data_IF_769464435251
#
_entry.id   IF_769464435251
#
_cell.length_a   1.000
_cell.length_b   1.000
_cell.length_c   1.000
_cell.angle_alpha   90.00
_cell.angle_beta   90.00
_cell.angle_gamma   90.00
#
_symmetry.space_group_name_H-M   'P 1'
#
loop_
_entity.id
_entity.type
_entity.pdbx_description
1 polymer ?
#
# COMPACT_ATOMS: atom_id res chain seq x y z
N UNK A 1 -13.52 12.78 -28.87
CA UNK A 1 -13.36 11.66 -28.14
C UNK A 1 -14.41 10.91 -27.11
N UNK A 2 -15.50 10.37 -27.11
CA UNK A 2 -16.20 10.36 -26.06
C UNK A 2 -16.02 10.35 -24.47
N UNK A 3 -16.58 11.17 -23.56
CA UNK A 3 -16.19 11.23 -22.18
C UNK A 3 -16.64 10.01 -21.59
N UNK A 4 -16.41 8.76 -21.20
CA UNK A 4 -16.53 8.31 -20.10
C UNK A 4 -17.54 8.53 -19.30
N UNK A 5 -18.98 7.96 -18.60
CA UNK A 5 -19.99 8.55 -18.35
C UNK A 5 -19.38 7.94 -16.47
N UNK A 6 -19.01 8.31 -15.72
CA UNK A 6 -18.93 8.06 -14.20
C UNK A 6 -20.13 7.13 -13.55
N UNK A 7 -20.36 5.36 -13.29
CA UNK A 7 -20.85 4.88 -12.86
C UNK A 7 -21.25 4.87 -11.65
N UNK A 8 -22.61 5.33 -10.89
CA UNK A 8 -22.49 5.38 -9.52
C UNK A 8 -23.84 4.98 -9.03
N UNK A 9 -23.29 3.98 -7.88
CA UNK A 9 -24.70 2.72 -7.30
C UNK A 9 -24.30 3.94 -6.19
N UNK A 10 -26.07 3.73 -6.01
CA UNK A 10 -26.75 5.41 -4.78
C UNK A 10 -27.52 4.18 -4.21
N UNK A 11 -27.24 3.97 -2.58
CA UNK A 11 -27.78 3.18 -1.74
C UNK A 11 -28.42 4.25 -0.75
N UNK A 12 -30.22 4.27 -0.85
CA UNK A 12 -30.89 5.37 -0.62
C UNK A 12 -32.58 4.81 0.22
N UNK A 13 -32.86 4.91 1.45
CA UNK A 13 -33.74 4.20 1.87
C UNK A 13 -35.34 5.24 1.00
N UNK A 14 -34.97 6.26 1.19
CA UNK A 14 -35.53 6.92 0.13
C UNK A 14 -35.06 8.17 -1.14
N UNK A 15 -35.54 7.32 -2.17
CA UNK A 15 -34.38 8.02 -3.33
C UNK A 15 -34.91 9.16 -4.15
N UNK A 16 -35.59 9.93 -3.41
CA UNK A 16 -36.12 10.72 -4.35
C UNK A 16 -35.21 12.25 -4.05
N UNK A 17 -34.60 12.48 -3.00
CA UNK A 17 -33.90 13.65 -2.29
C UNK A 17 -32.70 13.82 -3.04
N UNK A 18 -31.34 12.84 -2.91
CA UNK A 18 -30.11 12.56 -2.91
C UNK A 18 -30.09 12.56 -4.59
N UNK A 19 -30.98 11.54 -5.06
CA UNK A 19 -31.04 10.84 -6.87
C UNK A 19 -31.26 12.15 -7.65
N UNK A 20 -32.66 12.71 -6.98
CA UNK A 20 -32.72 14.12 -8.06
C UNK A 20 -31.67 15.12 -7.92
N UNK A 21 -30.80 15.64 -6.67
CA UNK A 21 -29.84 16.43 -6.49
C UNK A 21 -28.79 16.13 -7.58
N UNK A 22 -28.24 14.37 -7.54
CA UNK A 22 -26.90 14.38 -8.24
C UNK A 22 -27.51 13.86 -9.67
N UNK A 23 -28.48 13.76 -10.19
CA UNK A 23 -29.21 13.80 -11.50
C UNK A 23 -28.89 15.60 -12.23
N UNK A 24 -28.89 16.62 -11.22
CA UNK A 24 -29.16 17.92 -11.86
C UNK A 24 -27.98 18.43 -11.32
N UNK A 25 -26.91 18.03 -10.20
CA UNK A 25 -25.80 18.62 -10.51
C UNK A 25 -24.76 17.85 -11.66
N UNK A 26 -24.99 17.03 -12.24
CA UNK A 26 -24.54 16.19 -13.45
C UNK A 26 -25.48 15.62 -14.56
N UNK A 27 -26.01 16.40 -15.33
CA UNK A 27 -26.63 16.27 -16.31
C UNK A 27 -26.31 14.98 -16.98
N UNK A 28 -26.91 14.21 -17.73
CA UNK A 28 -26.10 13.30 -18.32
C UNK A 28 -25.81 13.90 -19.78
N UNK A 29 -25.99 14.80 -20.31
CA UNK A 29 -25.70 15.53 -21.75
C UNK A 29 -24.10 16.16 -21.77
N UNK A 30 -23.86 16.07 -20.25
CA UNK A 30 -22.51 17.08 -19.85
C UNK A 30 -21.51 16.26 -19.79
N UNK A 31 -21.39 14.96 -20.22
CA UNK A 31 -20.49 14.16 -19.86
C UNK A 31 -20.50 13.17 -18.01
N UNK A 32 -22.25 13.42 -18.08
CA UNK A 32 -21.87 13.01 -16.58
C UNK A 32 -22.33 11.56 -15.50
N UNK A 33 -23.12 11.91 -14.86
CA UNK A 33 -22.92 10.52 -13.79
C UNK A 33 -24.04 9.41 -15.06
N UNK A 34 -23.85 7.76 -14.53
CA UNK A 34 -24.54 7.46 -14.87
C UNK A 34 -25.43 6.61 -13.93
N UNK A 35 -25.85 7.27 -13.01
CA UNK A 35 -26.92 6.63 -11.66
C UNK A 35 -27.51 5.23 -11.61
N UNK A 36 -27.27 4.29 -11.08
CA UNK A 36 -28.06 3.49 -10.62
C UNK A 36 -28.94 3.62 -9.30
N UNK A 37 -29.70 2.99 -8.72
CA UNK A 37 -30.32 3.94 -7.33
C UNK A 37 -31.25 2.28 -7.20
N UNK A 38 -30.88 1.57 -5.83
CA UNK A 38 -31.32 1.08 -4.57
C UNK A 38 -31.70 1.31 -3.52
N UNK A 39 -32.84 0.84 -2.63
CA UNK A 39 -33.46 1.60 -1.88
C UNK A 39 -33.12 0.17 -0.69
N UNK A 40 -32.63 -0.64 -0.53
CA UNK A 40 -32.27 -1.77 0.13
C UNK A 40 -30.72 -2.41 0.07
N UNK A 41 -30.10 -3.06 1.29
CA UNK A 41 -28.66 -3.44 1.37
C UNK A 41 -29.27 -4.82 0.12
N UNK A 42 -30.24 -5.57 0.60
CA UNK A 42 -30.34 -6.66 0.07
C UNK A 42 -30.26 -6.75 -1.39
N UNK A 43 -31.14 -5.42 -2.17
CA UNK A 43 -30.84 -5.46 -3.76
C UNK A 43 -29.40 -4.49 -4.17
N UNK A 44 -28.87 -4.22 -2.98
CA UNK A 44 -27.53 -3.17 -3.24
C UNK A 44 -26.55 -4.46 -3.74
N UNK A 45 -26.19 -5.68 -2.85
CA UNK A 45 -24.86 -6.50 -3.06
C UNK A 45 -24.94 -7.16 -4.61
N UNK A 46 -26.38 -7.41 -4.80
CA UNK A 46 -26.57 -8.41 -6.40
C UNK A 46 -26.45 -7.78 -7.06
N UNK A 47 -26.88 -5.71 -7.94
CA UNK A 47 -26.68 -5.22 -7.88
C UNK A 47 -25.12 -4.27 -8.76
N UNK A 48 -24.52 -4.49 -7.17
CA UNK A 48 -23.27 -4.01 -7.85
C UNK A 48 -22.26 -5.24 -8.87
N UNK A 49 -22.45 -6.40 -9.00
CA UNK A 49 -22.09 -7.11 -9.72
C UNK A 49 -22.92 -6.92 -10.99
N UNK A 50 -23.79 -6.55 -11.45
CA UNK A 50 -24.15 -6.36 -12.21
C UNK A 50 -24.18 -5.30 -13.17
N UNK A 51 -24.26 -3.94 -12.12
CA UNK A 51 -23.75 -2.95 -13.05
C UNK A 51 -22.29 -2.59 -12.88
N UNK A 52 -21.91 -3.43 -12.20
CA UNK A 52 -20.14 -3.01 -11.95
C UNK A 52 -19.73 -1.31 -12.14
N UNK A 53 -20.33 -0.53 -10.48
CA UNK A 53 -20.07 0.54 -10.18
C UNK A 53 -18.68 0.78 -10.01
N UNK A 54 -18.58 2.32 -10.55
CA UNK A 54 -17.25 2.72 -9.81
C UNK A 54 -16.76 3.07 -8.91
N UNK A 55 -18.31 4.02 -7.93
CA UNK A 55 -18.33 4.57 -6.84
C UNK A 55 -19.48 3.89 -5.76
N UNK A 56 -19.62 3.42 -4.68
CA UNK A 56 -21.21 3.32 -4.20
C UNK A 56 -21.06 4.44 -2.81
N UNK A 57 -22.39 5.63 -3.46
CA UNK A 57 -22.80 5.71 -1.83
C UNK A 57 -23.79 5.26 -1.68
N UNK A 58 -23.61 5.85 -0.06
CA UNK A 58 -24.56 4.49 0.99
C UNK A 58 -24.64 5.80 1.87
N UNK A 59 -26.39 5.90 1.71
CA UNK A 59 -27.34 6.34 2.98
C UNK A 59 -27.06 5.30 4.74
N UNK A 60 -26.87 6.39 5.51
CA UNK A 60 -26.68 5.60 6.94
C UNK A 60 -28.45 5.03 7.48
N UNK A 61 -29.35 6.09 6.87
CA UNK A 61 -30.46 5.53 6.84
C UNK A 61 -31.23 4.36 6.85
N UNK A 62 -30.01 2.93 5.58
CA UNK A 62 -30.03 2.21 4.86
C UNK A 62 -30.56 1.07 6.65
N UNK A 63 -29.64 1.40 7.17
CA UNK A 63 -29.35 0.44 8.75
C UNK A 63 -30.34 0.74 9.51
N UNK A 64 -31.41 0.10 10.05
CA UNK A 64 -32.68 0.18 11.02
C UNK A 64 -31.79 0.44 12.91
N UNK A 65 -30.67 -0.32 12.94
CA UNK A 65 -30.49 -0.51 14.21
C UNK A 65 -28.81 -0.45 14.34
N UNK A 66 -28.12 0.03 14.20
CA UNK A 66 -26.23 0.77 13.72
C UNK A 66 -26.73 0.88 12.53
N UNK A 67 -26.28 2.00 12.40
CA UNK A 67 -26.07 3.23 11.51
C UNK A 67 -24.57 2.49 10.17
N UNK A 68 -23.54 2.17 11.13
CA UNK A 68 -22.17 1.42 10.73
C UNK A 68 -22.06 -0.05 10.44
N UNK A 69 -23.38 -0.71 10.33
CA UNK A 69 -23.60 -2.24 9.82
C UNK A 69 -23.58 -2.10 8.74
N UNK A 70 -24.46 -1.60 8.23
CA UNK A 70 -24.41 -0.91 6.37
C UNK A 70 -23.26 -0.90 5.78
N UNK A 71 -22.58 0.00 6.57
CA UNK A 71 -20.74 0.39 5.97
C UNK A 71 -19.79 -0.98 6.06
N UNK A 72 -19.86 -1.75 7.11
CA UNK A 72 -19.40 -2.77 7.31
C UNK A 72 -19.75 -3.52 6.18
N UNK A 73 -20.90 -4.47 5.98
CA UNK A 73 -21.40 -5.21 5.41
C UNK A 73 -20.64 -4.97 3.85
N UNK A 74 -21.33 -3.68 3.46
CA UNK A 74 -20.96 -3.07 2.06
C UNK A 74 -19.43 -3.20 1.80
N UNK A 75 -18.41 -2.68 2.54
CA UNK A 75 -16.95 -2.76 2.67
C UNK A 75 -17.01 -3.97 2.13
N UNK A 76 -17.49 -5.37 2.99
CA UNK A 76 -16.74 -6.35 3.03
C UNK A 76 -17.58 -7.04 1.76
N UNK A 77 -18.58 -6.72 0.85
CA UNK A 77 -18.98 -7.96 -0.14
C UNK A 77 -18.53 -7.25 -1.66
N UNK A 78 -17.65 -5.74 -1.09
CA UNK A 78 -17.02 -4.89 -3.01
C UNK A 78 -16.03 -4.23 -2.20
N UNK A 79 -15.15 -5.03 -1.72
CA UNK A 79 -13.67 -4.42 -1.02
C UNK A 79 -13.19 -3.40 -1.86
N UNK A 80 -13.21 -3.79 -3.33
CA UNK A 80 -12.37 -2.53 -4.53
C UNK A 80 -13.15 -1.72 -4.67
N UNK A 81 -14.68 -1.35 -4.43
CA UNK A 81 -15.17 -0.38 -4.90
C UNK A 81 -15.22 0.96 -3.78
N UNK A 82 -14.94 1.62 -4.33
CA UNK A 82 -14.75 3.16 -3.22
C UNK A 82 -16.42 3.65 -2.80
N UNK A 83 -16.42 3.19 -1.43
CA UNK A 83 -17.95 3.84 -0.63
C UNK A 83 -17.61 5.06 0.09
N UNK A 84 -18.47 5.88 -0.38
CA UNK A 84 -18.80 7.38 0.09
C UNK A 84 -20.27 7.52 0.92
N UNK A 85 -20.17 7.97 2.33
CA UNK A 85 -21.42 7.57 3.24
C UNK A 85 -22.20 8.91 2.70
N UNK A 86 -23.41 8.99 2.62
CA UNK A 86 -24.31 9.79 2.74
C UNK A 86 -24.85 9.79 4.14
N UNK A 87 -24.96 10.54 5.31
CA UNK A 87 -25.19 11.26 6.14
C UNK A 87 -26.57 12.19 6.58
N UNK A 88 -27.46 11.84 6.86
CA UNK A 88 -27.79 13.42 7.81
C UNK A 88 -27.56 14.26 8.40
N UNK A 89 -27.30 15.50 8.75
CA UNK A 89 -26.84 16.51 9.79
C UNK A 89 -26.62 16.01 11.24
N UNK A 90 -27.27 15.42 11.54
CA UNK A 90 -27.85 14.27 13.16
C UNK A 90 -26.79 13.16 13.20
N UNK A 91 -26.32 12.97 12.14
CA UNK A 91 -25.72 11.51 11.92
C UNK A 91 -24.36 12.07 11.48
N UNK A 92 -23.59 12.96 12.28
CA UNK A 92 -22.42 13.31 11.39
C UNK A 92 -21.53 12.41 12.01
N UNK A 93 -21.69 12.42 13.43
CA UNK A 93 -20.62 11.46 14.37
C UNK A 93 -20.61 10.05 14.00
N UNK A 94 -21.65 9.09 13.37
CA UNK A 94 -21.96 8.26 12.87
C UNK A 94 -20.60 8.25 11.43
N UNK A 95 -21.35 9.28 10.66
CA UNK A 95 -20.47 10.07 9.04
C UNK A 95 -18.71 9.98 9.29
N UNK A 96 -18.30 10.54 10.67
CA UNK A 96 -17.07 9.92 11.13
C UNK A 96 -16.32 9.19 11.33
N UNK A 97 -17.32 8.38 11.94
CA UNK A 97 -16.61 6.55 12.03
C UNK A 97 -16.74 5.95 11.35
N UNK A 98 -17.33 5.90 10.39
CA UNK A 98 -17.70 5.10 9.18
C UNK A 98 -16.23 5.36 8.70
N UNK A 99 -15.78 6.05 8.26
CA UNK A 99 -14.01 6.28 8.06
C UNK A 99 -13.40 5.01 8.78
N UNK A 100 -13.68 4.63 9.75
CA UNK A 100 -12.62 3.49 10.72
C UNK A 100 -13.62 2.33 10.15
N UNK A 101 -14.51 2.02 9.86
CA UNK A 101 -15.58 0.87 9.62
C UNK A 101 -15.31 0.17 7.60
N UNK A 102 -14.28 1.70 7.06
CA UNK A 102 -14.14 1.43 5.48
C UNK A 102 -14.43 2.27 4.57
N UNK A 103 -15.40 3.01 5.06
CA UNK A 103 -15.72 4.31 4.26
C UNK A 103 -14.67 5.28 3.96
N UNK A 104 -14.48 5.54 2.45
CA UNK A 104 -13.24 6.20 2.23
C UNK A 104 -13.79 7.97 2.26
N UNK A 105 -14.83 8.45 2.47
CA UNK A 105 -15.17 9.64 2.61
C UNK A 105 -16.67 9.53 3.18
N UNK A 106 -17.11 11.10 3.04
CA UNK A 106 -18.83 10.99 3.51
C UNK A 106 -19.07 12.45 3.56
N UNK A 107 -20.22 12.40 3.30
CA UNK A 107 -20.59 13.70 3.16
C UNK A 107 -22.76 14.47 3.50
N UNK A 108 -22.18 15.57 4.04
CA UNK A 108 -23.85 15.45 5.08
C UNK A 108 -24.53 15.96 3.93
N UNK A 109 -26.06 15.05 4.03
CA UNK A 109 -27.18 15.95 3.26
C UNK A 109 -27.46 17.63 3.14
N UNK A 110 -27.89 17.98 2.53
CA UNK A 110 -28.15 19.34 2.56
C UNK A 110 -27.37 20.42 2.61
N UNK A 111 -26.05 19.50 2.44
CA UNK A 111 -24.82 20.60 2.24
C UNK A 111 -23.99 19.82 0.75
N UNK A 112 -24.87 19.41 0.17
CA UNK A 112 -23.84 18.69 -0.98
C UNK A 112 -24.51 19.76 -2.36
N UNK A 113 -23.20 20.34 -2.43
CA UNK A 113 -23.06 20.81 -4.12
C UNK A 113 -22.19 20.49 -4.90
N UNK A 114 -22.31 20.86 -5.94
CA UNK A 114 -21.11 20.23 -7.22
C UNK A 114 -19.74 20.31 -6.69
N UNK A 115 -19.28 21.36 -5.99
CA UNK A 115 -17.99 21.59 -5.77
C UNK A 115 -17.42 20.33 -5.00
N UNK A 116 -18.50 20.40 -4.14
CA UNK A 116 -18.20 19.24 -2.53
C UNK A 116 -18.43 17.75 -3.23
N UNK A 117 -19.26 17.46 -3.95
CA UNK A 117 -19.34 16.47 -5.23
C UNK A 117 -18.29 16.00 -5.59
N UNK A 118 -18.00 16.92 -6.12
CA UNK A 118 -16.32 16.59 -7.61
C UNK A 118 -15.28 16.22 -6.50
N UNK A 119 -15.23 16.64 -5.46
CA UNK A 119 -14.10 16.74 -4.44
C UNK A 119 -14.27 15.48 -4.19
N UNK A 120 -14.96 15.48 -3.70
CA UNK A 120 -15.69 13.88 -2.73
C UNK A 120 -15.69 12.46 -3.66
N UNK A 121 -15.87 12.94 -4.76
CA UNK A 121 -15.81 11.25 -5.58
C UNK A 121 -14.58 11.49 -6.63
N UNK A 122 -13.93 12.68 -7.05
CA UNK A 122 -12.54 12.26 -7.60
C UNK A 122 -11.35 11.85 -6.30
N UNK A 123 -11.62 12.44 -5.51
CA UNK A 123 -10.52 12.00 -4.19
C UNK A 123 -11.13 10.08 -3.67
N UNK A 124 -12.16 9.91 -3.96
CA UNK A 124 -12.26 8.49 -3.58
C UNK A 124 -11.89 7.65 -4.45
N UNK A 125 -12.07 7.88 -5.66
CA UNK A 125 -11.42 7.37 -6.76
C UNK A 125 -9.87 7.59 -7.58
N UNK A 126 -9.38 8.42 -6.76
CA UNK A 126 -7.92 8.59 -6.83
C UNK A 126 -7.63 7.47 -5.44
N UNK A 127 -7.99 7.87 -4.73
CA UNK A 127 -7.88 6.71 -3.48
C UNK A 127 -8.04 5.59 -3.44
N UNK A 128 -9.05 5.03 -3.75
CA UNK A 128 -9.36 3.62 -4.68
C UNK A 128 -8.51 3.01 -5.90
N UNK A 129 -8.12 4.38 -6.62
CA UNK A 129 -6.49 3.86 -7.85
C UNK A 129 -5.32 3.37 -6.98
N UNK A 130 -5.13 4.40 -5.93
CA UNK A 130 -3.99 4.15 -5.20
C UNK A 130 -3.77 2.97 -4.32
N UNK A 131 -5.32 2.50 -3.74
CA UNK A 131 -4.80 1.04 -2.81
C UNK A 131 -4.54 0.25 -3.59
N UNK A 132 -5.99 0.09 -5.15
CA UNK A 132 -6.04 -0.39 -5.77
C UNK A 132 -4.27 -1.07 -6.12
N UNK A 133 -3.86 -0.23 -6.85
CA UNK A 133 -2.34 -0.27 -7.02
C UNK A 133 -1.57 -0.70 -5.98
N UNK A 134 -1.63 -0.26 -4.77
CA UNK A 134 -0.86 -0.53 -4.02
C UNK A 134 -1.17 -2.39 -3.54
N UNK A 135 -2.14 -2.37 -3.16
CA UNK A 135 -2.31 -4.37 -3.52
C UNK A 135 -1.74 -4.75 -4.90
N UNK A 136 -2.13 -4.49 -6.12
CA UNK A 136 -1.05 -4.90 -7.18
C UNK A 136 0.44 -4.90 -7.23
N UNK A 137 0.67 -3.99 -6.19
CA UNK A 137 2.50 -3.80 -5.65
C UNK A 137 2.44 -4.55 -4.24
N UNK A 138 1.73 -5.40 -4.04
CA UNK A 138 2.52 -6.52 -3.07
C UNK A 138 2.46 -7.75 -3.28
N UNK A 139 3.13 -8.67 -2.50
CA UNK A 139 3.75 -10.00 -2.60
C UNK A 139 2.51 -10.47 -1.50
N UNK A 140 1.66 -11.68 -2.78
CA UNK A 140 0.89 -11.97 -2.02
C UNK A 140 0.80 -13.47 -0.80
N UNK A 141 2.40 -13.85 -0.88
CA UNK A 141 2.82 -14.57 0.36
C UNK A 141 3.10 -13.25 1.75
N UNK A 142 3.92 -12.71 1.84
CA UNK A 142 4.91 -11.99 2.63
C UNK A 142 3.81 -10.50 2.72
N UNK A 143 3.25 -10.04 2.37
CA UNK A 143 2.59 -8.73 2.22
C UNK A 143 3.53 -7.73 2.09
N UNK A 144 4.41 -7.75 1.42
CA UNK A 144 5.72 -7.14 1.19
C UNK A 144 5.65 -6.01 0.15
N UNK A 145 5.97 -4.59 -0.37
CA UNK A 145 6.13 -4.66 -1.76
C UNK A 145 6.79 -5.44 -2.67
N UNK A 146 6.37 -5.69 -4.30
CA UNK A 146 7.02 -6.28 -5.23
C UNK A 146 8.42 -5.34 -5.55
N UNK A 147 8.81 -5.93 -6.46
CA UNK A 147 9.95 -5.00 -7.17
C UNK A 147 9.19 -3.71 -7.77
N UNK A 148 7.74 -4.13 -8.62
CA UNK A 148 7.45 -3.17 -9.19
C UNK A 148 7.30 -1.76 -7.99
N UNK A 149 6.26 -2.48 -6.71
CA UNK A 149 6.16 -1.66 -5.94
C UNK A 149 7.27 -0.70 -5.22
N UNK A 150 8.29 -1.43 -5.52
CA UNK A 150 9.78 -0.79 -5.11
C UNK A 150 10.20 0.50 -5.83
N UNK A 151 9.86 0.05 -7.17
CA UNK A 151 10.41 0.92 -7.70
C UNK A 151 9.83 2.22 -8.02
N UNK A 152 8.42 1.99 -8.38
CA UNK A 152 7.13 3.39 -8.26
C UNK A 152 7.52 4.03 -7.16
N UNK A 153 7.66 3.33 -5.52
CA UNK A 153 7.41 4.14 -5.04
C UNK A 153 8.32 4.36 -4.42
N UNK A 154 10.18 3.97 -4.40
CA UNK A 154 11.29 4.17 -4.31
C UNK A 154 11.15 5.68 -5.00
N UNK A 155 11.35 6.04 -6.66
CA UNK A 155 11.26 6.30 -7.35
C UNK A 155 10.63 8.24 -6.73
N UNK A 156 9.57 7.86 -6.56
CA UNK A 156 8.58 9.56 -5.57
C UNK A 156 9.91 10.09 -4.52
N UNK A 157 10.40 8.58 -3.11
CA UNK A 157 10.77 9.00 -2.30
C UNK A 157 12.79 9.48 -2.97
N UNK A 158 12.84 9.00 -4.17
CA UNK A 158 14.32 9.92 -4.56
C UNK A 158 13.93 11.18 -5.04
N UNK A 159 12.81 11.79 -5.91
CA UNK A 159 12.60 12.71 -6.43
C UNK A 159 12.53 14.07 -5.06
N UNK A 160 11.62 13.15 -3.73
CA UNK A 160 11.41 14.04 -2.85
C UNK A 160 12.82 14.33 -2.38
N UNK A 161 13.60 13.14 -2.01
CA UNK A 161 15.22 13.50 -1.75
C UNK A 161 16.06 14.20 -2.14
N UNK A 162 16.10 14.44 -3.22
CA UNK A 162 16.21 15.42 -4.42
C UNK A 162 15.99 17.00 -4.44
N UNK A 163 14.57 16.88 -3.80
CA UNK A 163 14.57 18.19 -3.73
C UNK A 163 14.71 18.57 -2.34
N UNK A 164 14.62 18.02 -1.36
CA UNK A 164 15.04 18.26 0.09
C UNK A 164 16.61 18.10 0.44
N UNK A 165 17.30 17.80 -0.27
CA UNK A 165 18.55 17.92 -0.59
C UNK A 165 19.25 16.23 0.84
N UNK A 166 18.08 15.33 1.14
CA UNK A 166 18.23 14.19 1.74
C UNK A 166 18.73 13.01 0.98
N UNK A 167 18.88 12.26 1.87
CA UNK A 167 20.01 10.91 1.48
C UNK A 167 18.79 9.32 1.97
N UNK A 168 18.95 8.73 0.26
CA UNK A 168 18.36 7.53 1.04
C UNK A 168 19.71 6.41 1.01
N UNK A 169 19.22 4.98 1.88
CA UNK A 169 20.06 4.34 2.03
C UNK A 169 19.16 2.45 1.72
N UNK A 170 19.67 2.14 0.86
CA UNK A 170 18.68 0.96 -0.10
C UNK A 170 19.74 -0.12 0.42
N UNK A 171 19.40 -1.09 1.20
CA UNK A 171 19.81 -2.09 1.96
C UNK A 171 19.12 -3.90 1.16
N UNK A 172 19.94 -4.37 0.05
CA UNK A 172 19.26 -5.81 -0.60
C UNK A 172 19.87 -6.94 -0.03
N UNK A 173 19.08 -7.62 0.47
CA UNK A 173 18.95 -9.12 0.99
C UNK A 173 18.57 -9.88 0.76
N UNK A 174 19.86 -11.19 0.66
CA UNK A 174 19.19 -12.27 0.12
C UNK A 174 19.11 -13.79 1.22
N UNK A 175 18.00 -14.16 1.15
CA UNK A 175 18.06 -15.62 2.04
C UNK A 175 18.86 -16.73 1.36
N UNK A 176 19.72 -16.99 2.02
CA UNK A 176 20.87 -17.82 1.44
C UNK A 176 20.66 -19.18 1.20
N UNK A 177 20.13 -19.87 2.46
CA UNK A 177 19.40 -21.21 2.85
C UNK A 177 18.11 -21.09 2.52
N UNK A 178 17.21 -20.63 1.59
CA UNK A 178 15.85 -21.01 1.01
C UNK A 178 15.60 -22.19 0.89
N UNK A 179 16.78 -22.19 -0.31
CA UNK A 179 16.60 -23.62 -1.52
C UNK A 179 16.80 -24.93 -0.37
N UNK A 180 17.89 -24.67 0.53
CA UNK A 180 17.85 -25.88 1.39
C UNK A 180 17.04 -26.48 2.55
N UNK A 181 16.68 -25.24 3.36
CA UNK A 181 14.90 -25.64 3.79
C UNK A 181 14.13 -25.98 3.10
N UNK A 182 13.70 -25.72 1.73
CA UNK A 182 12.49 -26.24 0.99
C UNK A 182 13.14 -27.15 0.46
N UNK A 183 14.49 -27.98 0.43
CA UNK A 183 14.55 -29.63 0.00
C UNK A 183 14.36 -29.82 1.58
N UNK A 184 15.16 -29.81 2.39
CA UNK A 184 14.85 -30.89 4.00
C UNK A 184 14.01 -30.57 4.24
N UNK A 185 13.00 -29.42 4.37
CA UNK A 185 11.96 -29.39 5.18
C UNK A 185 10.31 -29.28 4.46
N UNK A 186 10.49 -29.05 3.19
CA UNK A 186 9.66 -28.87 2.01
C UNK A 186 8.86 -27.43 2.02
N UNK A 187 8.37 -27.38 1.16
CA UNK A 187 7.85 -26.13 0.49
C UNK A 187 7.52 -25.11 1.42
N UNK A 188 6.19 -25.85 3.04
CA UNK A 188 5.58 -25.24 3.48
C UNK A 188 6.29 -24.37 4.86
N UNK A 189 7.92 -25.23 4.98
CA UNK A 189 8.61 -24.74 5.86
C UNK A 189 9.29 -23.59 5.08
N UNK A 190 9.90 -23.57 4.32
CA UNK A 190 10.39 -22.43 3.29
C UNK A 190 9.25 -21.41 3.31
N UNK A 191 8.11 -21.31 3.08
CA UNK A 191 7.26 -20.41 2.99
C UNK A 191 7.39 -19.62 4.65
N UNK A 192 7.07 -20.53 5.73
CA UNK A 192 6.87 -20.20 6.97
C UNK A 192 8.22 -18.97 7.34
N UNK A 193 9.13 -19.59 6.91
CA UNK A 193 10.70 -18.75 7.38
C UNK A 193 10.70 -17.27 5.76
N UNK A 194 10.04 -18.12 5.24
CA UNK A 194 10.22 -16.27 4.64
C UNK A 194 9.29 -15.58 4.75
N UNK A 195 8.07 -15.86 5.58
CA UNK A 195 7.43 -14.63 5.93
C UNK A 195 7.70 -14.69 7.24
N UNK A 196 8.28 -14.87 8.13
CA UNK A 196 9.27 -14.94 9.50
C UNK A 196 10.78 -13.56 8.85
N UNK A 197 11.00 -14.09 8.26
CA UNK A 197 12.16 -12.70 7.32
C UNK A 197 10.84 -11.53 7.02
N UNK A 198 10.24 -11.79 6.68
CA UNK A 198 9.19 -10.56 6.37
C UNK A 198 8.98 -9.76 7.59
N UNK A 199 8.52 -10.48 8.25
CA UNK A 199 8.22 -9.86 9.58
C UNK A 199 9.40 -9.25 10.45
N UNK A 200 10.52 -9.64 10.22
CA UNK A 200 11.88 -9.10 10.81
C UNK A 200 11.93 -7.85 9.72
N UNK A 201 11.84 -8.34 8.83
CA UNK A 201 12.22 -6.98 8.02
C UNK A 201 11.55 -5.85 8.03
N UNK A 202 9.94 -6.21 8.15
CA UNK A 202 8.79 -4.77 8.15
C UNK A 202 8.96 -4.22 9.49
N UNK A 203 9.32 -5.18 10.37
CA UNK A 203 9.47 -4.89 12.20
C UNK A 203 11.04 -3.85 12.29
N UNK A 204 11.82 -4.37 11.57
CA UNK A 204 12.64 -3.49 11.75
C UNK A 204 12.94 -2.11 11.16
N UNK A 205 11.78 -1.66 10.18
CA UNK A 205 11.96 -0.60 9.71
C UNK A 205 10.41 0.94 10.25
N UNK A 206 10.92 1.69 9.96
CA UNK A 206 10.11 2.91 10.22
C UNK A 206 9.03 2.72 9.29
N UNK A 207 7.72 3.68 9.93
CA UNK A 207 6.84 3.98 8.59
C UNK A 207 6.51 4.43 7.62
N UNK A 208 7.87 5.42 7.25
CA UNK A 208 8.32 5.64 5.94
C UNK A 208 9.44 5.03 5.34
N UNK A 209 9.77 3.95 5.71
CA UNK A 209 10.67 3.07 5.23
C UNK A 209 9.78 2.15 4.24
N UNK A 210 10.27 1.56 3.05
CA UNK A 210 9.47 0.51 2.26
C UNK A 210 10.53 -0.54 2.00
N UNK A 211 9.73 -1.87 2.27
CA UNK A 211 10.35 -2.76 2.58
C UNK A 211 9.35 -3.70 1.53
N UNK A 212 10.61 -4.74 0.78
CA UNK A 212 9.91 -5.09 -0.46
C UNK A 212 10.65 -6.70 -0.92
N UNK A 213 10.00 -7.56 -1.62
CA UNK A 213 10.57 -8.69 -1.99
C UNK A 213 10.46 -8.48 -3.34
N UNK A 214 12.02 -8.21 -3.57
CA UNK A 214 12.24 -8.38 -5.35
C UNK A 214 12.47 -9.94 -6.18
N UNK A 215 11.82 -11.21 -5.62
CA UNK A 215 11.91 -11.87 -6.07
C UNK A 215 11.70 -13.55 -5.00
N UNK A 216 12.47 -14.78 -5.76
CA UNK A 216 12.17 -15.70 -4.67
C UNK A 216 12.63 -15.81 -3.40
N UNK A 217 13.78 -15.66 -3.14
CA UNK A 217 14.46 -15.38 -1.86
C UNK A 217 15.29 -13.84 -1.39
N UNK A 218 14.85 -12.85 -2.30
CA UNK A 218 15.60 -11.75 -2.49
C UNK A 218 14.72 -10.74 -1.89
N UNK A 219 15.00 -9.35 -0.98
CA UNK A 219 14.28 -8.38 0.05
C UNK A 219 15.27 -7.19 -0.27
N UNK A 220 14.26 -6.08 -0.64
CA UNK A 220 15.02 -4.88 -0.36
C UNK A 220 14.49 -4.15 0.82
N UNK A 221 15.35 -3.21 1.47
CA UNK A 221 14.94 -2.06 2.66
C UNK A 221 15.02 -0.64 1.65
N UNK A 222 14.16 -0.11 1.68
CA UNK A 222 14.41 1.66 1.26
C UNK A 222 14.44 2.54 2.68
N UNK A 223 15.47 3.04 3.23
CA UNK A 223 15.41 3.68 4.30
C UNK A 223 15.26 5.20 3.80
N UNK A 224 14.30 6.23 4.08
CA UNK A 224 14.44 7.59 3.53
C UNK A 224 14.97 8.34 4.77
N UNK A 225 15.64 9.27 4.15
CA UNK A 225 16.39 10.49 5.18
C UNK A 225 17.83 9.28 6.26
N UNK A 226 18.16 8.47 5.54
CA UNK A 226 19.08 8.04 5.87
C UNK A 226 20.09 7.78 5.28
N UNK A 227 21.75 8.11 6.34
CA UNK A 227 23.01 7.84 5.85
C UNK A 227 23.73 6.37 5.80
N UNK A 228 25.03 6.16 5.55
CA UNK A 228 25.95 4.85 5.90
C UNK A 228 25.86 4.77 7.18
N UNK A 229 25.95 5.61 7.97
CA UNK A 229 25.96 4.90 9.29
C UNK A 229 24.70 4.31 9.95
N UNK A 230 23.28 4.61 9.28
CA UNK A 230 22.62 4.61 9.62
C UNK A 230 22.33 2.95 8.51
N UNK A 231 22.46 2.62 7.41
CA UNK A 231 22.90 1.46 6.96
C UNK A 231 23.34 0.35 7.53
N UNK A 232 24.38 0.35 8.77
CA UNK A 232 25.18 -0.41 9.54
C UNK A 232 24.00 -0.34 10.60
N UNK A 233 23.46 0.75 11.53
CA UNK A 233 22.30 0.27 12.20
C UNK A 233 21.12 -0.80 11.89
N UNK A 234 20.94 -0.37 11.20
CA UNK A 234 19.61 -1.21 10.43
C UNK A 234 20.18 -2.63 9.91
N UNK A 235 21.29 -3.14 9.09
CA UNK A 235 21.74 -4.40 9.47
C UNK A 235 21.89 -4.96 10.64
N UNK A 236 22.81 -4.17 11.59
CA UNK A 236 22.53 -5.06 12.84
C UNK A 236 21.30 -5.24 13.59
N UNK A 237 20.35 -4.35 13.73
CA UNK A 237 18.87 -4.70 13.94
C UNK A 237 18.45 -6.03 13.44
N UNK A 238 18.25 -6.16 12.41
CA UNK A 238 17.85 -7.36 11.61
C UNK A 238 18.62 -8.71 12.04
N UNK A 239 19.88 -7.97 11.70
CA UNK A 239 21.08 -9.80 12.37
C UNK A 239 20.45 -9.99 14.06
N UNK A 240 20.06 -9.32 15.04
CA UNK A 240 19.87 -9.02 16.39
C UNK A 240 18.68 -10.23 16.35
N UNK A 241 17.30 -9.09 15.59
CA UNK A 241 15.99 -9.76 15.37
C UNK A 241 15.90 -11.29 15.10
N UNK A 242 16.87 -11.38 14.05
CA UNK A 242 16.86 -12.64 13.54
C UNK A 242 17.46 -13.30 14.35
N UNK A 243 18.71 -13.63 15.16
CA UNK A 243 18.89 -14.37 16.07
C UNK A 243 18.42 -14.87 17.00
N UNK A 244 17.53 -13.53 17.64
CA UNK A 244 16.75 -13.98 18.72
C UNK A 244 15.19 -14.90 18.16
N UNK A 245 14.81 -14.89 16.91
CA UNK A 245 13.97 -15.89 16.47
C UNK A 245 14.71 -16.70 16.13
N UNK A 246 16.05 -17.31 15.47
CA UNK A 246 16.30 -18.60 15.20
C UNK A 246 16.36 -19.66 16.65
N UNK A 247 16.94 -18.65 17.55
CA UNK A 247 17.31 -19.40 18.81
C UNK A 247 16.01 -20.08 19.61
N UNK A 248 14.87 -19.23 18.97
CA UNK A 248 13.29 -19.31 19.84
C UNK A 248 12.59 -20.06 19.30
N UNK A 249 12.01 -19.97 17.88
CA UNK A 249 10.98 -20.37 16.93
C UNK A 249 11.17 -21.33 16.09
N UNK A 250 12.81 -21.66 15.21
CA UNK A 250 13.01 -22.18 14.05
C UNK A 250 12.86 -23.57 14.35
N UNK A 251 12.23 -24.59 14.32
CA UNK A 251 12.10 -26.15 14.16
C UNK A 251 13.06 -26.35 12.77
N UNK A 252 13.37 -25.41 12.05
CA UNK A 252 13.77 -25.80 10.77
C UNK A 252 15.29 -25.75 10.72
N UNK A 253 15.85 -25.10 11.94
CA UNK A 253 17.61 -24.36 11.65
C UNK A 253 17.46 -22.86 11.59
N UNK A 254 18.32 -22.09 11.67
CA UNK A 254 18.72 -20.91 11.31
C UNK A 254 18.49 -19.94 9.81
N UNK A 255 18.53 -19.07 10.27
CA UNK A 255 18.03 -18.38 8.37
C UNK A 255 19.09 -17.89 8.47
N UNK A 256 19.78 -18.05 7.36
CA UNK A 256 21.20 -17.33 6.59
C UNK A 256 21.18 -16.59 5.27
N UNK A 257 21.34 -14.75 6.13
CA UNK A 257 20.94 -13.81 5.27
C UNK A 257 22.60 -13.17 4.57
N UNK A 258 22.59 -12.97 3.19
CA UNK A 258 23.89 -12.15 2.83
C UNK A 258 22.89 -10.69 2.32
N UNK A 259 23.89 -9.37 3.05
CA UNK A 259 23.21 -8.23 2.79
C UNK A 259 24.20 -7.15 2.32
N UNK A 260 23.47 -6.36 1.53
CA UNK A 260 24.42 -5.01 0.78
C UNK A 260 23.85 -3.90 0.96
N UNK A 261 24.51 -2.75 1.15
CA UNK A 261 23.82 -1.60 1.10
C UNK A 261 24.43 -0.72 0.08
N UNK A 262 23.74 0.12 -0.67
CA UNK A 262 23.85 1.23 -1.34
C UNK A 262 23.36 2.55 -1.09
N UNK A 263 24.29 3.87 -0.75
CA UNK A 263 23.64 4.97 -0.27
C UNK A 263 23.52 5.73 -2.02
N UNK A 264 22.13 6.63 -1.63
CA UNK A 264 21.90 7.51 -2.84
C UNK A 264 21.83 9.00 -2.58
N UNK A 265 22.29 9.60 -3.16
CA UNK A 265 22.10 11.26 -2.52
C UNK A 265 21.98 12.37 -4.12
N UNK A 266 21.33 13.25 -4.01
CA UNK A 266 20.76 13.88 -5.13
C UNK A 266 21.84 14.32 -5.94
N UNK A 267 23.46 14.08 -5.63
CA UNK A 267 24.73 14.04 -7.06
C UNK A 267 24.87 13.17 -8.00
N UNK A 268 23.70 12.08 -7.34
CA UNK A 268 24.36 10.40 -7.77
C UNK A 268 23.94 10.57 -9.54
N UNK A 269 22.85 10.86 -9.83
CA UNK A 269 22.52 11.41 -11.13
C UNK A 269 21.60 10.09 -11.32
N UNK A 270 21.60 9.03 -11.06
CA UNK A 270 21.10 7.70 -11.14
C UNK A 270 19.40 7.52 -11.02
N UNK A 271 18.80 7.25 -11.95
CA UNK A 271 17.68 6.99 -12.02
C UNK A 271 17.00 5.58 -10.71
N UNK A 272 16.39 5.42 -9.87
CA UNK A 272 16.15 4.82 -8.69
C UNK A 272 16.47 3.25 -9.33
N UNK A 273 15.23 2.69 -10.36
CA UNK A 273 16.08 1.75 -11.21
C UNK A 273 17.39 1.40 -11.16
N UNK A 274 17.97 1.69 -11.86
CA UNK A 274 19.35 2.00 -11.94
C UNK A 274 20.35 1.60 -10.71
N UNK A 275 19.69 2.86 -9.54
CA UNK A 275 20.64 2.29 -8.28
C UNK A 275 20.10 0.87 -7.50
N UNK A 276 18.88 0.33 -7.88
CA UNK A 276 18.46 -0.67 -7.11
C UNK A 276 19.16 -1.71 -7.76
N UNK A 277 19.71 -1.82 -8.93
CA UNK A 277 19.78 -2.57 -9.95
C UNK A 277 22.04 -3.02 -9.57
N UNK A 278 22.17 -2.07 -9.41
CA UNK A 278 23.40 -1.57 -8.87
C UNK A 278 24.08 -2.18 -7.37
N UNK A 279 22.77 -2.19 -6.27
CA UNK A 279 23.21 -2.60 -4.91
C UNK A 279 22.46 -4.49 -5.49
N UNK A 280 21.23 -4.24 -6.02
CA UNK A 280 21.52 -6.13 -6.28
C UNK A 280 22.84 -6.78 -6.99
N UNK A 281 23.38 -6.50 -7.93
CA UNK A 281 25.02 -6.96 -8.53
C UNK A 281 25.75 -6.69 -7.55
N UNK A 282 26.32 -6.12 -6.60
CA UNK A 282 26.92 -6.23 -5.64
C UNK A 282 26.65 -7.11 -4.50
N UNK A 283 25.70 -7.30 -3.98
CA UNK A 283 25.35 -8.33 -3.10
C UNK A 283 25.64 -9.76 -3.81
N UNK A 284 25.32 -9.89 -5.07
CA UNK A 284 25.91 -11.27 -5.61
C UNK A 284 27.28 -11.28 -6.09
N UNK A 285 27.95 -10.21 -6.12
CA UNK A 285 29.43 -10.10 -5.97
C UNK A 285 30.13 -10.58 -4.68
N UNK A 286 30.36 -9.99 -3.49
CA UNK A 286 30.83 -9.58 -2.56
C UNK A 286 30.78 -11.12 -1.50
N UNK A 287 31.91 -11.53 -1.23
CA UNK A 287 32.11 -12.28 -0.20
C UNK A 287 31.04 -11.97 1.43
N UNK A 288 30.61 -13.21 1.79
CA UNK A 288 30.00 -12.41 3.36
C UNK A 288 31.05 -11.82 4.05
N UNK A 289 32.10 -12.38 4.21
CA UNK A 289 32.99 -11.35 5.29
C UNK A 289 34.11 -10.07 4.59
N UNK A 290 33.39 -9.75 3.85
CA UNK A 290 34.09 -8.26 2.75
C UNK A 290 33.05 -7.20 3.06
N UNK A 291 31.98 -7.57 3.00
CA UNK A 291 30.96 -6.43 3.19
C UNK A 291 30.80 -5.43 3.96
N UNK A 292 31.81 -5.72 5.50
CA UNK A 292 32.31 -5.24 6.41
C UNK A 292 33.44 -3.69 6.06
N UNK A 293 33.85 -3.86 5.27
CA UNK A 293 34.86 -3.17 4.83
C UNK A 293 35.16 -2.02 3.69
N UNK A 294 34.02 -2.22 2.68
CA UNK A 294 33.88 -1.63 1.61
C UNK A 294 32.77 -0.19 1.86
N UNK A 295 32.65 -0.38 2.99
CA UNK A 295 31.62 0.49 3.50
C UNK A 295 32.63 2.23 4.17
N UNK A 296 33.61 1.56 4.62
CA UNK A 296 34.78 2.40 4.85
C UNK A 296 35.43 3.20 4.03
N UNK A 297 35.39 2.66 2.78
CA UNK A 297 36.75 3.05 1.46
C UNK A 297 35.66 3.98 1.00
N UNK A 298 34.40 3.85 0.27
CA UNK A 298 33.54 4.61 -0.21
C UNK A 298 33.59 6.44 0.42
N UNK A 299 33.08 5.97 1.44
CA UNK A 299 32.82 7.17 2.64
C UNK A 299 33.89 7.99 2.67
N UNK A 300 35.27 7.47 2.38
CA UNK A 300 36.27 8.32 2.58
C UNK A 300 36.80 9.34 1.54
N UNK A 301 36.48 8.78 0.14
CA UNK A 301 36.55 9.68 -1.28
C UNK A 301 35.80 10.50 -1.64
N UNK A 302 34.66 10.64 -1.21
CA UNK A 302 33.70 11.51 -1.35
C UNK A 302 34.34 12.84 -0.48
N UNK A 303 35.33 13.14 0.05
CA UNK A 303 35.26 14.04 1.16
C UNK A 303 37.12 14.82 0.81
N UNK A 304 37.76 14.22 -0.29
CA UNK A 304 38.87 15.44 -0.75
C UNK A 304 38.52 15.94 -2.28
#
# INVERSE_FOLDING_TARGET
MTQRKLRILLAEGNPSETAETLRTLFPESAGGLLLTVVSSLATLIPTVKVVDPEIILLDLTLSLRDPLDAVRIVHRSAPGIPLVVLADPAQKQYAAQSLTEGAMDYMLKGFIDSRTLDRVLRGALERNTFEGLADLLRDPITGLYTRDGLVTLGTRCQEEAQRTGRTLVLLCVLFENLQTLRDGFGPGAAERALLELAEVLAGTCRRSDLVARLGEAQFALLAVDADAPTAVLIRKRIERSLATQNETRSPWGPIDLRMCSGVWSGKDGRAFGAFLDSVEVNLRLIPQEEVLQSLVQDGVAANR
#
